data_IF_060611938642
#
_entry.id   IF_060611938642
#
_cell.length_a   1.000
_cell.length_b   1.000
_cell.length_c   1.000
_cell.angle_alpha   90.00
_cell.angle_beta   90.00
_cell.angle_gamma   90.00
#
_symmetry.space_group_name_H-M   'P 1'
#
loop_
_entity.id
_entity.type
_entity.pdbx_description
1 polymer ?
#
# COMPACT_ATOMS: atom_id res chain seq x y z
N UNK A 1 1.83 -14.49 -7.03
CA UNK A 1 1.60 -15.82 -6.14
C UNK A 1 0.28 -16.44 -6.71
N UNK A 2 0.29 -17.30 -7.74
CA UNK A 2 -0.92 -18.09 -7.75
C UNK A 2 -1.71 -18.70 -6.80
N UNK A 3 -0.85 -19.80 -6.69
CA UNK A 3 -1.07 -21.14 -5.68
C UNK A 3 -1.85 -21.03 -4.35
N UNK A 4 -1.37 -19.91 -3.28
CA UNK A 4 -1.78 -19.27 -2.33
C UNK A 4 -3.18 -19.05 -2.18
N UNK A 5 -3.21 -18.00 -3.37
CA UNK A 5 -4.64 -17.17 -3.69
C UNK A 5 -5.83 -18.43 -3.93
N UNK A 6 -5.67 -19.52 -4.65
CA UNK A 6 -6.36 -20.44 -5.41
C UNK A 6 -6.51 -21.15 -4.14
N UNK A 7 -6.01 -21.60 -3.33
CA UNK A 7 -5.93 -22.49 -2.15
C UNK A 7 -6.81 -21.76 -1.15
N UNK A 8 -6.68 -20.47 -0.85
CA UNK A 8 -7.06 -20.00 0.56
C UNK A 8 -8.44 -18.95 0.33
N UNK A 9 -8.44 -18.22 -0.86
CA UNK A 9 -9.48 -17.61 -0.96
C UNK A 9 -10.72 -18.18 -1.23
N UNK A 10 -11.78 -17.75 -0.42
CA UNK A 10 -12.13 -16.09 -0.06
C UNK A 10 -11.88 -16.24 1.48
N UNK A 11 -11.53 -16.65 2.06
CA UNK A 11 -11.31 -16.43 3.74
C UNK A 11 -9.84 -15.87 3.63
N UNK A 12 -9.07 -15.81 2.57
CA UNK A 12 -7.41 -14.94 3.35
C UNK A 12 -7.57 -13.60 2.67
N UNK A 13 -8.20 -13.09 2.17
CA UNK A 13 -8.84 -11.25 2.34
C UNK A 13 -9.24 -10.79 3.34
N UNK A 14 -10.12 -11.75 3.98
CA UNK A 14 -10.38 -11.33 5.51
C UNK A 14 -9.35 -11.42 7.07
N UNK A 15 -7.96 -12.22 6.11
CA UNK A 15 -7.20 -12.33 7.35
C UNK A 15 -6.77 -11.35 7.90
N UNK A 16 -6.65 -11.52 9.56
CA UNK A 16 -5.81 -10.76 10.23
C UNK A 16 -5.51 -10.45 11.72
N UNK A 17 -4.58 -11.50 11.51
CA UNK A 17 -3.51 -12.18 12.51
C UNK A 17 -3.34 -11.08 13.95
N UNK A 18 -2.56 -10.24 13.24
CA UNK A 18 -2.58 -9.22 14.53
C UNK A 18 -3.70 -7.81 14.96
N UNK A 19 -4.39 -8.20 14.28
CA UNK A 19 -6.04 -7.50 14.78
C UNK A 19 -5.80 -6.04 14.41
N UNK A 20 -4.86 -5.67 13.31
CA UNK A 20 -4.87 -4.20 13.06
C UNK A 20 -6.10 -3.89 12.83
N UNK A 21 -6.09 -2.45 13.00
CA UNK A 21 -6.89 -1.90 12.47
C UNK A 21 -7.26 0.19 11.97
N UNK A 22 -6.23 0.39 12.57
CA UNK A 22 -5.88 1.72 12.16
C UNK A 22 -5.76 2.39 10.93
N UNK A 23 -5.93 3.26 10.34
CA UNK A 23 -6.12 3.35 9.13
C UNK A 23 -4.81 3.82 8.06
N UNK A 24 -4.87 4.39 6.73
CA UNK A 24 -3.68 4.44 5.95
C UNK A 24 -3.07 5.77 6.54
N UNK A 25 -1.99 6.11 6.94
CA UNK A 25 -1.74 7.56 7.36
C UNK A 25 -1.74 8.68 6.05
N UNK A 26 -1.77 10.14 5.86
CA UNK A 26 -2.07 10.62 4.73
C UNK A 26 -0.89 10.57 3.95
N UNK A 27 0.08 10.44 4.25
CA UNK A 27 1.42 10.39 3.44
C UNK A 27 1.43 9.07 2.28
N UNK A 28 0.11 8.65 2.79
CA UNK A 28 0.78 7.20 1.53
C UNK A 28 -0.46 7.68 0.06
N UNK A 29 -1.19 9.20 0.31
CA UNK A 29 -2.30 9.72 -0.56
C UNK A 29 -1.05 10.88 -1.09
N UNK A 30 -0.29 11.62 -0.24
CA UNK A 30 0.28 12.58 -0.89
C UNK A 30 2.22 13.01 -1.14
N UNK A 31 2.68 11.90 -0.26
CA UNK A 31 4.51 12.15 -0.01
C UNK A 31 4.65 12.15 1.11
N UNK A 32 3.92 13.39 1.46
CA UNK A 32 4.68 13.95 2.27
C UNK A 32 4.99 13.60 3.77
N UNK A 33 6.03 13.26 4.04
CA UNK A 33 6.70 12.86 5.31
C UNK A 33 8.03 13.35 5.40
N UNK A 34 8.16 13.37 6.61
CA UNK A 34 9.98 13.67 6.85
C UNK A 34 11.11 12.17 7.12
N UNK A 35 10.43 11.20 7.21
CA UNK A 35 11.36 9.90 6.92
C UNK A 35 11.26 9.90 5.33
N UNK A 36 12.72 9.96 4.86
CA UNK A 36 13.39 10.16 4.16
C UNK A 36 13.62 9.03 2.83
N UNK A 37 13.41 7.73 3.53
CA UNK A 37 12.89 6.28 2.69
C UNK A 37 11.71 6.01 2.53
N UNK A 38 10.71 6.55 3.09
CA UNK A 38 8.91 6.54 3.08
C UNK A 38 8.91 7.56 1.71
N UNK A 39 9.28 9.32 1.88
CA UNK A 39 9.59 10.19 1.33
C UNK A 39 9.53 9.59 -0.46
N UNK A 40 11.02 9.39 -0.40
CA UNK A 40 11.45 9.15 -2.10
C UNK A 40 10.71 7.73 -2.50
N UNK A 41 10.80 6.72 -1.53
CA UNK A 41 9.70 5.50 -2.35
C UNK A 41 8.12 6.32 -2.41
N UNK A 42 7.61 7.00 -1.84
CA UNK A 42 6.28 7.24 -2.01
C UNK A 42 5.88 8.20 -3.67
N UNK A 43 7.28 9.49 -3.63
CA UNK A 43 7.27 9.91 -4.83
C UNK A 43 7.16 9.34 -5.92
N UNK A 44 7.98 8.29 -5.99
CA UNK A 44 8.43 6.96 -6.90
C UNK A 44 7.36 6.82 -7.40
N UNK A 45 6.33 6.22 -6.32
CA UNK A 45 5.06 5.32 -6.51
C UNK A 45 4.67 6.27 -7.00
N UNK A 46 3.99 7.57 -6.65
CA UNK A 46 3.26 8.17 -7.12
C UNK A 46 3.27 8.91 -8.57
N UNK A 47 4.73 9.79 -8.61
CA UNK A 47 4.94 9.66 -10.37
C UNK A 47 5.17 8.92 -11.32
N UNK A 48 5.18 7.22 -10.72
CA UNK A 48 5.16 6.26 -11.89
C UNK A 48 4.56 5.25 -11.71
N UNK A 49 3.78 4.98 -10.81
CA UNK A 49 3.04 3.60 -10.23
C UNK A 49 3.28 2.67 -10.56
N UNK A 50 4.83 2.39 -10.16
CA UNK A 50 6.08 1.83 -9.91
C UNK A 50 6.92 1.73 -8.55
N UNK A 51 7.06 0.77 -8.17
CA UNK A 51 7.99 0.11 -7.05
C UNK A 51 8.13 -0.83 -7.19
N UNK A 52 9.95 -1.15 -7.07
CA UNK A 52 10.73 -2.19 -7.23
C UNK A 52 10.00 -2.93 -5.72
N UNK A 53 10.43 -4.28 -5.55
CA UNK A 53 10.18 -5.66 -5.00
C UNK A 53 10.45 -4.40 -3.66
N UNK A 54 11.62 -4.83 -3.33
CA UNK A 54 12.47 -4.07 -1.71
C UNK A 54 11.61 -2.92 -1.23
N UNK A 55 11.34 -1.70 -2.14
CA UNK A 55 10.37 -1.05 -1.53
C UNK A 55 8.93 -1.18 -1.43
N UNK A 56 8.48 -2.44 -2.21
CA UNK A 56 7.19 -2.03 -1.37
C UNK A 56 7.50 -3.50 -0.57
N UNK A 57 8.01 -4.27 -0.16
CA UNK A 57 8.61 -5.20 1.35
C UNK A 57 8.16 -4.56 2.01
N UNK A 58 9.72 -3.93 1.90
CA UNK A 58 10.64 -3.00 3.10
C UNK A 58 11.15 -1.68 3.72
N UNK A 59 9.85 -1.07 3.07
CA UNK A 59 9.76 0.64 3.03
C UNK A 59 8.32 0.69 3.14
N UNK A 60 7.18 0.60 2.32
CA UNK A 60 5.73 1.22 2.58
C UNK A 60 4.84 -0.19 2.92
N UNK A 61 5.62 -1.15 2.93
CA UNK A 61 4.95 -2.57 3.56
C UNK A 61 5.03 -3.15 4.96
N UNK A 62 6.79 -2.67 5.36
CA UNK A 62 7.01 -2.73 6.77
C UNK A 62 6.71 -1.91 7.58
N UNK A 63 6.40 -0.34 7.13
CA UNK A 63 5.94 0.78 8.03
C UNK A 63 4.29 0.37 8.19
N UNK A 64 3.68 0.08 7.29
CA UNK A 64 2.19 -0.05 7.25
C UNK A 64 2.35 -1.57 8.59
N UNK A 65 2.75 -2.23 8.93
CA UNK A 65 2.88 -3.48 10.13
C UNK A 65 2.93 -2.89 10.78
N UNK A 66 3.92 -1.95 11.38
CA UNK A 66 4.70 -1.58 12.36
C UNK A 66 4.15 -0.37 12.96
N UNK A 67 3.15 0.72 12.05
CA UNK A 67 2.05 1.32 12.53
C UNK A 67 0.74 0.61 13.03
N UNK A 68 0.24 -0.71 12.75
CA UNK A 68 -0.76 -1.45 12.86
C UNK A 68 -2.18 -1.05 11.97
N UNK A 69 -1.76 -1.11 10.11
CA UNK A 69 -2.79 -0.67 10.02
C UNK A 69 -3.42 -1.78 8.96
N UNK A 70 -4.97 -1.47 9.22
CA UNK A 70 -5.62 -2.34 8.65
C UNK A 70 -5.29 -3.29 7.21
N UNK A 71 -4.89 -4.07 6.91
CA UNK A 71 -4.36 -4.99 6.09
C UNK A 71 -5.27 -5.01 4.51
N UNK A 72 -6.52 -4.73 4.96
CA UNK A 72 -7.42 -4.66 3.65
C UNK A 72 -7.02 -3.64 2.85
N UNK A 73 -7.02 -2.14 3.75
CA UNK A 73 -6.63 -1.24 3.37
C UNK A 73 -5.48 -0.83 2.95
N UNK A 74 -4.67 -1.52 3.13
CA UNK A 74 -3.16 -1.58 2.57
C UNK A 74 -3.03 -2.50 1.51
N UNK A 75 -3.96 -3.73 1.50
CA UNK A 75 -3.97 -4.08 -0.01
C UNK A 75 -4.70 -3.24 -1.13
N UNK A 76 -5.71 -2.62 -0.55
CA UNK A 76 -7.01 -2.01 -1.58
C UNK A 76 -6.08 -0.77 -2.37
N UNK A 77 -4.94 -0.23 -1.20
CA UNK A 77 -3.80 0.80 -1.77
C UNK A 77 -3.09 0.59 -2.71
N UNK A 78 -2.24 -0.93 -2.54
CA UNK A 78 -1.34 -1.23 -3.64
C UNK A 78 -2.22 -1.88 -4.63
N UNK A 79 -3.17 -2.36 -4.61
CA UNK A 79 -3.39 -2.36 -5.72
C UNK A 79 -3.69 -1.78 -6.90
N UNK A 80 -4.92 -0.53 -6.71
CA UNK A 80 -5.05 0.92 -6.70
C UNK A 80 -3.54 1.43 -7.44
N UNK A 81 -2.74 1.66 -6.81
CA UNK A 81 -1.34 2.41 -6.96
C UNK A 81 -0.24 1.81 -8.16
N UNK A 82 -0.39 0.89 -8.07
CA UNK A 82 0.74 -0.17 -8.60
C UNK A 82 -0.01 -0.91 -9.54
N UNK A 83 -1.18 -1.53 -9.76
CA UNK A 83 -1.58 -2.56 -10.51
C UNK A 83 -3.16 -1.86 -11.91
N UNK A 84 -3.40 -0.57 -11.67
CA UNK A 84 -3.95 0.44 -12.74
C UNK A 84 -3.51 1.44 -13.44
N UNK A 85 -2.87 0.94 -14.35
CA UNK A 85 -1.54 2.10 -15.53
C UNK A 85 -2.57 1.70 -16.58
N UNK A 86 -3.51 2.84 -16.90
CA UNK A 86 -3.91 3.41 -17.62
C UNK A 86 -4.42 4.95 -17.97
N UNK A 87 -4.77 5.27 -16.60
CA UNK A 87 -5.24 6.52 -16.04
C UNK A 87 -4.62 7.13 -14.98
N UNK A 88 -3.30 7.86 -15.36
CA UNK A 88 -2.29 8.17 -14.24
C UNK A 88 -2.86 8.27 -13.15
N UNK A 89 -1.72 7.60 -12.29
CA UNK A 89 -2.66 7.24 -10.63
C UNK A 89 -2.95 8.55 -9.55
N UNK A 90 -4.15 8.09 -9.84
CA UNK A 90 -4.90 9.52 -8.95
C UNK A 90 -5.34 8.86 -7.51
N UNK A 91 -3.86 8.65 -6.75
CA UNK A 91 -3.78 8.49 -5.43
C UNK A 91 -3.67 9.47 -4.84
N UNK A 92 -3.75 10.68 -5.32
CA UNK A 92 -3.90 11.98 -4.63
C UNK A 92 -5.65 12.21 -4.47
N UNK A 93 -6.17 11.62 -3.69
CA UNK A 93 -7.53 11.64 -3.44
C UNK A 93 -7.68 13.22 -2.46
N UNK A 94 -8.33 13.86 -3.58
CA UNK A 94 -9.03 15.00 -3.03
C UNK A 94 -9.67 14.73 -2.24
N UNK A 95 -9.43 16.03 -0.96
CA UNK A 95 -9.78 16.04 0.01
C UNK A 95 -11.84 16.29 0.11
N UNK A 96 -12.62 15.51 0.03
CA UNK A 96 -14.12 16.00 0.88
C UNK A 96 -14.17 15.48 2.01
#
# INVERSE_FOLDING_TARGET
MRGIHWLRMPAYAEMNHFGHAADLPAFYRDGETDMHCLRETMRHILDHGYAHHIHRLMVVGLFALLYGVDPRKFHDWLWRCISMQPIGCRCRMRSA
#
